data_IF_842092539704
#
_entry.id   IF_842092539704
#
_cell.length_a   1.000
_cell.length_b   1.000
_cell.length_c   1.000
_cell.angle_alpha   90.00
_cell.angle_beta   90.00
_cell.angle_gamma   90.00
#
_symmetry.space_group_name_H-M   'P 1'
#
loop_
_entity.id
_entity.type
_entity.pdbx_description
1 polymer ?
#
# COMPACT_ATOMS: atom_id res chain seq x y z
N UNK A 1 -32.20 -73.79 7.15
CA UNK A 1 -30.68 -72.96 6.34
C UNK A 1 -31.50 -71.77 5.37
N UNK A 2 -31.19 -70.49 6.23
CA UNK A 2 -31.56 -69.47 5.37
C UNK A 2 -30.21 -68.86 5.04
N UNK A 3 -29.50 -68.26 4.01
CA UNK A 3 -28.23 -67.35 3.63
C UNK A 3 -28.93 -66.32 3.42
N UNK A 4 -28.59 -65.36 4.64
CA UNK A 4 -29.01 -63.66 3.93
C UNK A 4 -27.50 -63.12 3.53
N UNK A 5 -27.57 -62.62 2.30
CA UNK A 5 -26.97 -62.16 1.56
C UNK A 5 -26.53 -60.50 2.35
N UNK A 6 -25.78 -60.29 2.81
CA UNK A 6 -25.34 -58.43 2.92
C UNK A 6 -24.86 -58.27 1.51
N UNK A 7 -25.83 -57.04 1.12
CA UNK A 7 -25.30 -56.02 0.13
C UNK A 7 -24.60 -54.82 0.52
N UNK A 8 -23.15 -54.80 0.84
CA UNK A 8 -22.24 -53.78 1.20
C UNK A 8 -22.39 -52.94 0.34
N UNK A 9 -23.23 -51.72 0.35
CA UNK A 9 -23.18 -50.28 -0.59
C UNK A 9 -21.84 -49.65 -0.05
N UNK A 10 -20.61 -49.81 -1.09
CA UNK A 10 -19.91 -48.78 -1.18
C UNK A 10 -20.17 -47.19 -1.62
N UNK A 11 -20.61 -46.74 -0.56
CA UNK A 11 -20.25 -45.20 -0.77
C UNK A 11 -19.10 -44.43 -1.11
N UNK A 12 -18.42 -44.40 -2.24
CA UNK A 12 -17.59 -43.93 -2.65
C UNK A 12 -17.67 -42.38 -3.11
N UNK A 13 -17.73 -41.33 -1.71
CA UNK A 13 -17.70 -39.83 -1.63
C UNK A 13 -16.36 -39.70 -2.53
N UNK A 14 -16.35 -39.28 -4.02
CA UNK A 14 -15.24 -38.49 -4.17
C UNK A 14 -15.42 -36.91 -3.95
N UNK A 15 -14.97 -36.77 -2.91
CA UNK A 15 -14.38 -35.66 -2.65
C UNK A 15 -14.04 -34.96 -4.01
N UNK A 16 -14.59 -33.87 -4.85
CA UNK A 16 -14.28 -32.97 -5.91
C UNK A 16 -13.87 -32.08 -5.13
N UNK A 17 -12.28 -31.69 -4.47
CA UNK A 17 -11.53 -30.38 -4.05
C UNK A 17 -11.75 -30.53 -5.65
N UNK A 18 -12.96 -29.05 -5.88
CA UNK A 18 -12.62 -27.57 -6.60
C UNK A 18 -11.23 -26.94 -6.15
N UNK A 19 -10.07 -27.04 -7.12
CA UNK A 19 -9.14 -25.97 -6.96
C UNK A 19 -9.84 -25.57 -7.77
N UNK A 20 -10.21 -24.14 -6.79
CA UNK A 20 -10.25 -22.65 -7.62
C UNK A 20 -9.37 -22.60 -8.47
N UNK A 21 -8.95 -23.02 -9.84
CA UNK A 21 -7.90 -22.31 -10.89
C UNK A 21 -8.12 -21.12 -11.06
N UNK A 22 -7.08 -20.04 -10.90
CA UNK A 22 -6.61 -18.62 -10.78
C UNK A 22 -7.69 -18.15 -12.54
N UNK A 23 -8.68 -17.65 -12.29
CA UNK A 23 -9.24 -17.12 -12.82
C UNK A 23 -9.11 -16.59 -14.07
N UNK A 24 -8.45 -17.28 -15.08
CA UNK A 24 -8.12 -16.93 -16.21
C UNK A 24 -8.41 -15.97 -17.38
N UNK A 25 -9.43 -15.75 -17.02
CA UNK A 25 -10.66 -14.53 -17.40
C UNK A 25 -10.31 -12.95 -17.37
N UNK A 26 -9.67 -13.03 -15.73
CA UNK A 26 -9.17 -11.08 -15.72
C UNK A 26 -7.85 -11.65 -16.10
N UNK A 27 -6.76 -12.22 -16.64
CA UNK A 27 -5.67 -11.97 -17.13
C UNK A 27 -6.02 -11.74 -18.64
N UNK A 28 -6.55 -12.79 -19.66
CA UNK A 28 -7.01 -12.94 -20.73
C UNK A 28 -8.02 -11.24 -21.16
N UNK A 29 -9.08 -11.31 -20.07
CA UNK A 29 -10.12 -10.01 -20.47
C UNK A 29 -9.08 -8.73 -20.45
N UNK A 30 -7.97 -8.67 -19.14
CA UNK A 30 -7.08 -7.25 -19.54
C UNK A 30 -5.94 -7.00 -20.25
N UNK A 31 -5.57 -8.25 -20.91
CA UNK A 31 -5.29 -8.30 -22.19
C UNK A 31 -5.77 -7.68 -23.26
N UNK A 32 -7.10 -8.28 -23.62
CA UNK A 32 -8.13 -8.15 -24.63
C UNK A 32 -8.80 -6.76 -24.67
N UNK A 33 -8.97 -6.16 -23.34
CA UNK A 33 -9.64 -5.04 -23.46
C UNK A 33 -8.74 -3.65 -23.06
N UNK A 34 -7.40 -3.59 -22.50
CA UNK A 34 -6.70 -3.00 -21.75
C UNK A 34 -5.23 -2.38 -22.71
N UNK A 35 -4.94 -1.16 -23.04
CA UNK A 35 -3.77 -0.86 -22.99
C UNK A 35 -2.76 -0.19 -21.92
N UNK A 36 -1.82 -0.94 -21.68
CA UNK A 36 -0.38 -0.31 -20.84
C UNK A 36 0.26 0.69 -21.15
N UNK A 37 0.52 2.06 -20.31
CA UNK A 37 1.63 2.07 -20.79
C UNK A 37 2.66 2.43 -19.81
N UNK A 38 3.57 3.60 -19.30
CA UNK A 38 4.51 3.55 -18.41
C UNK A 38 5.42 4.91 -18.95
N UNK A 39 4.93 5.57 -17.57
CA UNK A 39 5.30 7.07 -17.62
C UNK A 39 6.45 7.45 -16.23
N UNK A 40 7.13 8.26 -16.40
CA UNK A 40 8.08 8.86 -15.68
C UNK A 40 7.21 10.01 -14.87
N UNK A 41 6.37 10.45 -14.45
CA UNK A 41 5.57 11.31 -13.64
C UNK A 41 6.58 12.31 -13.45
N UNK A 42 6.80 13.85 -13.89
CA UNK A 42 7.60 14.55 -12.98
C UNK A 42 7.01 15.60 -11.85
N UNK A 43 7.66 15.26 -11.09
CA UNK A 43 7.19 16.08 -9.62
C UNK A 43 7.64 17.33 -9.48
N UNK A 44 6.99 18.28 -8.90
CA UNK A 44 7.46 19.74 -8.49
C UNK A 44 8.88 20.08 -7.73
N UNK A 45 9.65 18.65 -7.65
CA UNK A 45 10.90 19.11 -7.14
C UNK A 45 12.09 18.64 -8.47
N UNK A 46 11.38 18.08 -9.44
CA UNK A 46 12.22 17.64 -10.58
C UNK A 46 12.23 16.20 -10.83
N UNK A 47 11.98 15.51 -9.39
CA UNK A 47 12.12 13.92 -9.64
C UNK A 47 10.70 13.49 -10.14
N UNK A 48 11.52 11.64 -10.41
CA UNK A 48 10.36 11.55 -11.65
C UNK A 48 9.98 10.18 -11.15
N UNK A 49 8.33 9.58 -10.77
CA UNK A 49 7.96 8.57 -10.33
C UNK A 49 7.54 7.81 -11.11
N UNK A 50 7.56 6.29 -11.17
CA UNK A 50 7.34 5.38 -12.32
C UNK A 50 6.09 5.55 -11.88
N UNK A 51 5.00 5.05 -12.85
CA UNK A 51 3.76 5.19 -12.87
C UNK A 51 3.08 4.32 -14.64
N UNK A 52 2.43 2.90 -13.64
CA UNK A 52 1.91 2.26 -14.71
C UNK A 52 0.63 2.52 -15.21
N UNK A 53 0.18 2.67 -16.21
CA UNK A 53 -1.38 3.16 -16.70
C UNK A 53 -2.31 2.07 -17.37
N UNK A 54 -3.30 1.61 -16.86
CA UNK A 54 -4.02 0.27 -17.69
C UNK A 54 -5.32 1.57 -18.62
N UNK A 55 -5.32 1.66 -19.84
CA UNK A 55 -6.41 2.41 -20.32
C UNK A 55 -7.24 1.70 -21.04
N UNK A 56 -8.80 2.00 -20.65
CA UNK A 56 -9.40 0.85 -22.13
C UNK A 56 -9.70 1.08 -23.40
N UNK A 57 -9.38 0.08 -24.42
CA UNK A 57 -9.42 -0.06 -25.53
C UNK A 57 -10.97 0.51 -26.03
N UNK A 58 -11.80 0.50 -25.84
CA UNK A 58 -12.46 1.73 -26.15
C UNK A 58 -12.79 2.65 -25.45
N UNK A 59 -13.12 3.70 -26.91
CA UNK A 59 -12.83 4.84 -26.69
C UNK A 59 -13.94 5.80 -26.85
N UNK A 60 -14.96 5.29 -26.98
CA UNK A 60 -16.48 5.70 -27.01
C UNK A 60 -16.85 6.55 -25.70
N UNK A 61 -16.15 6.31 -24.25
CA UNK A 61 -16.76 7.41 -23.39
C UNK A 61 -15.34 7.38 -22.78
N UNK A 62 -15.60 8.48 -21.56
CA UNK A 62 -14.94 8.78 -20.74
C UNK A 62 -14.91 8.01 -19.52
N UNK A 63 -13.26 7.78 -18.63
CA UNK A 63 -13.37 6.86 -17.54
C UNK A 63 -12.84 7.69 -16.57
N UNK A 64 -13.25 7.21 -15.70
CA UNK A 64 -12.64 7.79 -13.88
C UNK A 64 -11.18 7.15 -13.43
N UNK A 65 -10.19 7.84 -13.22
CA UNK A 65 -9.30 7.16 -13.11
C UNK A 65 -9.27 6.02 -11.42
N UNK A 66 -8.88 5.29 -11.14
CA UNK A 66 -8.29 4.46 -10.17
C UNK A 66 -7.11 4.31 -10.02
N UNK A 67 -6.65 4.97 -8.95
CA UNK A 67 -4.81 4.81 -8.40
C UNK A 67 -4.59 4.11 -7.07
N UNK A 68 -3.64 3.74 -7.20
CA UNK A 68 -2.89 2.51 -6.34
C UNK A 68 -1.42 3.28 -6.21
N UNK A 69 -0.92 3.92 -4.85
CA UNK A 69 0.46 4.15 -4.52
C UNK A 69 1.28 3.07 -4.06
N UNK A 70 2.04 2.46 -4.13
CA UNK A 70 2.61 1.44 -3.81
C UNK A 70 4.29 1.61 -3.23
N UNK A 71 4.70 1.17 -2.06
CA UNK A 71 6.21 0.95 -1.98
C UNK A 71 7.30 -0.64 -2.30
N UNK A 72 5.92 -1.30 -2.69
CA UNK A 72 6.03 -3.01 -2.89
C UNK A 72 6.64 -3.23 -4.44
N UNK A 73 6.07 -2.27 -5.36
CA UNK A 73 6.68 -2.87 -6.38
C UNK A 73 4.93 -2.54 -7.46
N UNK A 74 4.83 -2.06 -8.04
CA UNK A 74 4.39 -1.84 -9.87
C UNK A 74 4.16 -3.20 -10.75
N UNK A 75 5.04 -3.80 -10.37
CA UNK A 75 5.10 -4.75 -11.61
C UNK A 75 4.43 -5.74 -11.70
N UNK A 76 4.05 -5.93 -13.54
CA UNK A 76 5.12 -6.32 -13.77
C UNK A 76 5.66 -5.16 -15.03
N UNK A 77 7.13 -4.93 -14.96
CA UNK A 77 7.52 -3.53 -15.82
C UNK A 77 7.71 -4.40 -17.44
N UNK A 78 7.57 -2.99 -17.97
CA UNK A 78 7.44 -3.39 -19.75
C UNK A 78 6.09 -2.92 -20.07
N UNK A 79 6.20 -2.03 -21.14
CA UNK A 79 4.93 -1.95 -21.93
C UNK A 79 3.36 -3.08 -22.19
N UNK A 80 4.69 -3.80 -22.76
CA UNK A 80 4.18 -5.50 -23.12
C UNK A 80 3.62 -6.29 -21.78
N UNK A 81 4.00 -5.84 -20.59
CA UNK A 81 3.97 -7.28 -19.48
C UNK A 81 2.55 -6.51 -18.46
N UNK A 82 1.47 -7.23 -18.39
CA UNK A 82 0.60 -6.81 -17.93
C UNK A 82 0.21 -7.61 -16.57
N UNK A 83 -0.50 -7.06 -15.81
CA UNK A 83 -0.79 -7.39 -14.34
C UNK A 83 -2.49 -8.47 -14.71
N UNK A 84 -2.06 -9.86 -14.31
CA UNK A 84 -3.10 -11.03 -14.31
C UNK A 84 -4.70 -10.18 -13.52
N UNK A 85 -4.75 -8.96 -12.99
CA UNK A 85 -5.69 -8.62 -12.95
C UNK A 85 -5.51 -6.45 -12.47
N UNK A 86 -6.76 -6.14 -12.94
CA UNK A 86 -6.78 -4.58 -12.17
C UNK A 86 -7.46 -4.03 -11.56
N UNK A 87 -7.32 -3.21 -10.28
CA UNK A 87 -8.18 -2.83 -9.34
C UNK A 87 -8.20 -3.68 -8.07
N UNK A 88 -9.05 -2.85 -7.07
CA UNK A 88 -9.57 -3.66 -5.72
C UNK A 88 -10.34 -4.90 -6.21
N UNK A 89 -11.03 -5.43 -7.27
CA UNK A 89 -11.97 -6.87 -7.41
C UNK A 89 -12.33 -6.25 -9.12
N UNK A 90 -12.32 -7.76 -9.40
CA UNK A 90 -12.65 -7.97 -10.93
C UNK A 90 -14.20 -7.40 -11.07
N UNK A 91 -14.97 -6.81 -10.17
CA UNK A 91 -16.21 -6.16 -10.76
C UNK A 91 -15.67 -4.58 -10.80
N UNK A 92 -14.79 -4.11 -10.32
CA UNK A 92 -14.15 -3.20 -11.01
C UNK A 92 -13.60 -2.86 -12.24
N UNK A 93 -12.75 -3.95 -12.60
CA UNK A 93 -12.27 -4.13 -13.84
C UNK A 93 -12.92 -4.38 -15.00
N UNK A 94 -14.26 -4.68 -14.73
CA UNK A 94 -15.35 -4.89 -15.72
C UNK A 94 -16.03 -3.69 -15.84
N UNK A 95 -16.39 -3.02 -15.02
CA UNK A 95 -16.94 -1.71 -14.70
C UNK A 95 -16.08 -0.68 -15.46
N UNK A 96 -14.92 -0.80 -15.89
CA UNK A 96 -14.32 0.09 -17.16
C UNK A 96 -13.65 1.40 -16.11
N UNK A 97 -12.31 1.47 -15.68
CA UNK A 97 -11.63 2.56 -15.06
C UNK A 97 -10.52 2.64 -16.00
N UNK A 98 -9.72 3.73 -15.78
CA UNK A 98 -8.01 4.15 -15.90
C UNK A 98 -7.85 3.45 -14.86
N UNK A 99 -7.19 2.41 -14.82
CA UNK A 99 -6.11 1.82 -13.46
C UNK A 99 -4.46 2.04 -13.43
N UNK A 100 -4.55 3.03 -12.32
CA UNK A 100 -3.04 3.65 -12.81
C UNK A 100 -2.19 3.11 -11.09
N UNK A 101 -1.06 2.36 -11.31
CA UNK A 101 -0.32 1.95 -10.33
C UNK A 101 1.09 2.94 -10.17
N UNK A 102 1.47 3.59 -8.83
CA UNK A 102 2.49 3.99 -8.73
C UNK A 102 3.44 3.78 -7.69
N UNK A 103 5.02 3.24 -8.12
CA UNK A 103 6.05 3.48 -7.15
C UNK A 103 6.07 4.59 -6.87
N UNK A 104 6.38 4.82 -5.19
CA UNK A 104 6.08 5.77 -4.61
C UNK A 104 7.65 6.11 -4.90
N UNK A 105 7.93 7.42 -4.21
CA UNK A 105 8.95 8.39 -4.04
C UNK A 105 10.06 7.35 -3.59
N UNK A 106 11.35 7.26 -4.22
CA UNK A 106 12.39 6.39 -4.06
C UNK A 106 12.45 4.88 -3.46
N UNK A 107 11.45 4.08 -4.71
CA UNK A 107 11.17 3.23 -4.52
C UNK A 107 11.21 2.48 -6.00
N UNK A 108 11.81 1.24 -5.89
CA UNK A 108 11.63 0.50 -7.63
C UNK A 108 12.08 1.62 -8.33
N UNK A 109 11.29 1.92 -9.36
CA UNK A 109 11.72 2.21 -11.12
C UNK A 109 10.92 4.15 -10.81
N UNK A 110 11.03 4.76 -9.41
CA UNK A 110 11.01 5.99 -9.22
C UNK A 110 11.92 6.43 -8.59
N UNK A 111 12.12 7.82 -8.88
CA UNK A 111 13.92 8.51 -8.26
C UNK A 111 13.02 9.14 -7.00
N UNK A 112 14.12 9.16 -6.70
CA UNK A 112 13.72 10.00 -5.08
C UNK A 112 14.79 9.68 -4.31
N UNK A 113 14.65 9.33 -2.45
CA UNK A 113 15.13 8.92 -1.47
C UNK A 113 13.89 8.41 -0.53
N UNK A 114 13.33 7.50 -0.74
CA UNK A 114 12.25 6.41 0.17
C UNK A 114 12.34 7.00 1.75
N UNK A 115 11.31 7.52 2.44
CA UNK A 115 11.16 8.11 3.81
C UNK A 115 10.00 7.03 4.45
N UNK A 116 10.36 6.77 5.46
CA UNK A 116 9.05 5.74 5.68
C UNK A 116 7.69 6.76 6.51
N UNK A 117 6.79 6.37 6.26
CA UNK A 117 5.62 7.61 6.56
C UNK A 117 6.18 8.68 6.64
N UNK A 118 6.48 9.11 5.56
CA UNK A 118 7.32 10.75 5.22
C UNK A 118 6.24 11.94 6.01
N UNK A 119 7.36 12.63 6.48
CA UNK A 119 6.35 13.79 7.58
C UNK A 119 5.61 14.41 6.99
N UNK A 120 4.76 14.74 6.69
CA UNK A 120 3.90 15.96 6.05
C UNK A 120 4.22 16.99 6.61
N UNK A 121 4.64 18.16 5.79
CA UNK A 121 4.88 19.67 5.39
C UNK A 121 3.71 20.23 5.72
N UNK A 122 3.20 20.70 7.07
CA UNK A 122 2.08 22.32 7.27
C UNK A 122 2.23 23.12 5.80
N UNK A 123 3.78 24.01 5.71
CA UNK A 123 3.50 24.89 4.83
C UNK A 123 4.71 24.17 3.69
N UNK A 124 4.26 24.21 2.61
CA UNK A 124 5.27 24.17 1.22
C UNK A 124 5.69 25.57 0.71
N UNK A 125 6.98 25.99 1.21
CA UNK A 125 7.06 27.16 0.96
C UNK A 125 8.22 27.13 -0.41
N UNK A 126 8.85 25.97 -0.41
CA UNK A 126 10.05 25.80 -1.95
C UNK A 126 9.40 24.73 -2.61
N UNK A 127 9.37 24.41 -3.94
CA UNK A 127 8.99 23.81 -4.54
C UNK A 127 9.98 21.93 -3.96
N UNK A 128 11.25 22.06 -3.26
CA UNK A 128 11.29 20.90 -2.59
C UNK A 128 11.26 21.04 -1.12
N UNK A 129 9.93 21.17 -1.06
CA UNK A 129 9.20 21.10 0.04
C UNK A 129 8.12 19.98 -0.08
N UNK A 130 8.67 18.40 -0.32
CA UNK A 130 7.68 17.61 -0.90
C UNK A 130 7.13 16.55 0.45
N UNK A 131 6.75 16.35 0.15
CA UNK A 131 5.46 14.77 1.19
C UNK A 131 4.90 13.74 -0.09
N UNK A 132 4.21 12.67 0.70
CA UNK A 132 2.84 12.48 -0.16
C UNK A 132 1.87 13.02 -0.52
N UNK A 133 1.58 13.99 -0.08
CA UNK A 133 0.37 14.44 -0.25
C UNK A 133 0.52 15.54 -1.42
N UNK A 134 1.92 16.13 -1.30
CA UNK A 134 2.19 16.80 -3.04
C UNK A 134 2.46 15.51 -3.95
N UNK A 135 2.95 14.66 -4.03
CA UNK A 135 3.35 13.77 -5.04
C UNK A 135 1.91 12.91 -5.82
N UNK A 136 1.22 13.34 -4.96
CA UNK A 136 -0.27 12.64 -5.13
C UNK A 136 -0.78 13.91 -5.97
N UNK A 137 -0.66 15.21 -5.17
CA UNK A 137 -1.26 16.18 -5.98
C UNK A 137 -0.75 16.28 -7.47
N UNK A 138 1.09 16.45 -7.76
CA UNK A 138 1.47 16.29 -8.67
C UNK A 138 0.67 15.40 -9.73
N UNK A 139 0.88 13.76 -9.56
CA UNK A 139 0.30 12.52 -10.48
C UNK A 139 -0.90 12.92 -10.53
N UNK A 140 -1.79 13.54 -9.62
CA UNK A 140 -2.78 13.23 -10.45
C UNK A 140 -3.04 15.12 -11.45
N UNK A 141 -2.93 15.73 -10.73
CA UNK A 141 -2.42 16.68 -12.10
C UNK A 141 -1.74 16.56 -13.25
N UNK A 142 -0.78 16.02 -13.56
CA UNK A 142 -0.48 15.09 -14.34
C UNK A 142 -1.20 14.40 -15.44
N UNK A 143 -2.10 13.40 -14.46
CA UNK A 143 -3.02 12.36 -15.14
C UNK A 143 -4.33 13.05 -16.15
N UNK A 144 -4.74 13.77 -15.17
CA UNK A 144 -5.67 14.55 -15.67
C UNK A 144 -5.49 15.36 -17.25
N UNK A 145 -4.07 16.31 -17.03
CA UNK A 145 -3.77 16.85 -18.37
C UNK A 145 -3.50 16.12 -19.48
N UNK A 146 -2.81 14.77 -19.10
CA UNK A 146 -2.01 13.74 -20.09
C UNK A 146 -2.77 12.41 -20.90
N UNK A 147 -3.41 11.97 -19.85
CA UNK A 147 -3.87 9.96 -19.95
C UNK A 147 -5.41 10.74 -21.06
N UNK A 148 -5.52 9.89 -22.32
CA UNK A 148 -7.11 10.59 -22.57
C UNK A 148 -7.95 9.84 -22.29
N UNK A 149 -9.27 10.18 -22.42
CA UNK A 149 -10.11 9.48 -22.15
C UNK A 149 -10.83 9.64 -20.78
N UNK A 150 -9.88 10.02 -19.88
CA UNK A 150 -10.49 10.59 -18.69
C UNK A 150 -11.71 11.31 -18.41
N UNK A 151 -12.02 11.45 -17.20
CA UNK A 151 -13.69 12.19 -17.01
C UNK A 151 -13.06 13.25 -15.55
N UNK A 152 -11.67 13.37 -15.57
CA UNK A 152 -11.00 14.43 -14.69
C UNK A 152 -11.41 13.89 -12.97
N UNK A 153 -11.86 12.99 -13.26
CA UNK A 153 -12.15 12.44 -11.69
C UNK A 153 -11.04 11.18 -11.01
N UNK A 154 -10.68 11.35 -10.15
CA UNK A 154 -9.63 10.42 -9.31
C UNK A 154 -10.42 9.68 -8.06
N UNK A 155 -9.98 8.06 -8.31
CA UNK A 155 -10.65 7.60 -7.35
C UNK A 155 -8.95 7.34 -6.54
N UNK A 156 -8.37 7.19 -5.15
CA UNK A 156 -7.48 6.36 -4.35
C UNK A 156 -7.64 5.25 -3.72
N UNK A 157 -6.81 4.46 -3.35
CA UNK A 157 -7.39 3.84 -2.72
C UNK A 157 -5.97 2.62 -2.64
N UNK A 158 -6.22 1.83 -1.61
CA UNK A 158 -4.91 0.99 -1.00
C UNK A 158 -5.04 -0.06 0.15
N UNK A 159 -4.27 -1.12 0.32
CA UNK A 159 -4.49 -1.57 1.51
C UNK A 159 -3.17 -1.60 2.47
N UNK A 160 -3.55 -1.60 3.47
CA UNK A 160 -1.66 -1.93 4.67
C UNK A 160 -1.03 -0.65 4.43
N UNK A 161 0.22 -0.72 4.04
CA UNK A 161 1.06 0.39 3.67
C UNK A 161 0.59 1.76 2.44
N UNK A 162 0.20 1.13 0.88
CA UNK A 162 -0.90 2.06 -0.18
C UNK A 162 -1.97 2.42 1.01
N UNK A 163 -2.86 1.93 2.40
CA UNK A 163 -3.85 2.59 2.81
C UNK A 163 -3.09 3.69 3.37
N UNK A 164 -1.80 3.64 3.77
CA UNK A 164 -1.31 5.04 4.31
C UNK A 164 -1.26 5.90 3.59
N UNK A 165 -0.53 5.54 2.20
CA UNK A 165 -0.80 6.20 0.91
C UNK A 165 -1.29 6.97 0.51
N UNK A 166 -2.62 5.95 0.71
CA UNK A 166 -4.47 6.62 0.18
C UNK A 166 -4.67 7.77 1.54
N UNK A 167 -4.59 7.57 2.30
CA UNK A 167 -4.59 8.36 3.88
C UNK A 167 -4.41 9.63 3.32
N UNK A 168 -3.13 9.69 3.11
CA UNK A 168 -1.78 11.06 2.79
C UNK A 168 -2.15 11.48 1.77
N UNK A 169 -2.75 10.59 0.62
CA UNK A 169 -3.36 11.17 -0.22
C UNK A 169 -4.60 12.05 -0.42
N UNK A 170 -5.10 12.29 0.46
CA UNK A 170 -6.53 13.51 1.21
C UNK A 170 -5.65 14.70 1.67
N UNK A 171 -4.14 14.43 1.98
CA UNK A 171 -3.74 16.07 2.38
C UNK A 171 -3.23 17.06 0.70
N UNK A 172 -3.17 16.12 -0.43
CA UNK A 172 -3.16 16.70 -1.66
C UNK A 172 -4.03 17.62 -1.81
N UNK A 173 -5.46 17.96 -1.52
CA UNK A 173 -6.55 18.65 -1.40
C UNK A 173 -6.94 18.69 -2.98
N UNK A 174 -6.30 18.16 -4.05
CA UNK A 174 -6.67 18.21 -5.65
C UNK A 174 -7.84 18.32 -5.80
N UNK A 175 -8.66 19.34 -6.38
CA UNK A 175 -10.27 19.12 -6.75
C UNK A 175 -10.43 18.09 -7.70
N UNK A 176 -9.81 17.31 -8.82
CA UNK A 176 -9.92 15.77 -9.25
C UNK A 176 -10.18 14.55 -8.27
N UNK A 177 -9.62 14.49 -6.95
CA UNK A 177 -9.85 13.40 -5.87
C UNK A 177 -10.87 13.42 -5.41
N UNK A 178 -11.77 12.77 -6.06
CA UNK A 178 -13.66 12.36 -6.02
C UNK A 178 -13.59 11.55 -4.86
N UNK A 179 -12.71 10.46 -4.27
CA UNK A 179 -13.17 9.73 -3.99
C UNK A 179 -11.28 8.58 -3.00
N UNK A 180 -11.52 8.16 -2.03
CA UNK A 180 -10.68 7.64 -0.84
C UNK A 180 -11.04 6.35 -0.27
N UNK A 181 -10.00 5.23 -0.48
CA UNK A 181 -10.46 4.26 0.41
C UNK A 181 -9.41 3.83 0.77
N UNK A 182 -8.79 3.91 1.71
CA UNK A 182 -7.68 3.69 2.50
C UNK A 182 -8.27 2.02 3.55
N UNK A 183 -7.59 1.41 3.03
CA UNK A 183 -8.08 -0.02 3.57
C UNK A 183 -6.97 -0.29 4.53
N UNK A 184 -7.20 -0.53 6.28
CA UNK A 184 -6.43 -1.18 6.89
C UNK A 184 -4.90 -0.17 7.08
N UNK A 185 -5.24 1.13 7.15
CA UNK A 185 -4.36 1.88 6.96
C UNK A 185 -3.48 2.10 7.76
N UNK A 186 -2.11 1.96 8.33
CA UNK A 186 -1.04 2.76 9.03
C UNK A 186 -1.38 4.36 9.32
N UNK A 187 -1.62 4.68 10.30
CA UNK A 187 -1.66 6.28 10.43
C UNK A 187 -0.75 6.96 12.00
N UNK A 188 -0.11 5.53 12.88
CA UNK A 188 0.28 6.36 13.69
C UNK A 188 1.77 5.29 13.53
N UNK A 189 2.99 5.76 13.12
CA UNK A 189 4.40 4.49 13.02
C UNK A 189 4.34 3.73 14.51
N UNK A 190 4.63 4.48 15.02
CA UNK A 190 4.94 4.14 16.66
C UNK A 190 3.69 3.48 17.18
N UNK A 191 2.48 3.35 16.60
CA UNK A 191 1.17 2.62 17.35
C UNK A 191 0.79 1.62 16.50
N UNK A 192 1.07 2.00 15.29
CA UNK A 192 0.49 0.48 14.57
C UNK A 192 1.56 -0.28 14.74
N UNK A 193 2.84 -0.16 13.73
CA UNK A 193 3.82 -0.98 13.69
C UNK A 193 5.32 -1.15 14.43
N UNK A 194 5.50 0.07 14.96
CA UNK A 194 6.96 -0.10 16.00
C UNK A 194 6.77 -0.61 17.73
N UNK A 195 5.67 0.23 17.89
CA UNK A 195 5.21 -0.78 19.30
C UNK A 195 4.01 -0.45 19.56
N UNK A 196 3.43 -1.61 20.17
CA UNK A 196 1.99 -1.72 20.63
C UNK A 196 1.93 -1.60 22.22
N UNK A 197 1.29 -0.51 22.18
CA UNK A 197 0.99 0.33 23.95
C UNK A 197 2.51 0.18 24.54
N UNK A 198 3.68 0.50 23.78
CA UNK A 198 4.84 0.54 24.46
C UNK A 198 5.96 -0.90 24.43
N UNK A 199 5.31 -2.11 24.10
CA UNK A 199 5.57 -3.09 23.54
C UNK A 199 6.61 -2.85 22.25
N UNK A 200 7.75 -3.18 22.05
CA UNK A 200 8.34 -3.42 20.59
C UNK A 200 8.42 -4.45 19.87
N UNK A 201 7.88 -4.27 18.58
CA UNK A 201 7.36 -5.41 17.64
C UNK A 201 8.64 -5.71 17.00
N UNK A 202 9.36 -6.45 18.20
CA UNK A 202 10.62 -7.11 17.51
C UNK A 202 10.59 -8.26 16.35
N UNK A 203 10.10 -9.05 16.15
CA UNK A 203 9.81 -10.01 15.33
C UNK A 203 9.10 -9.56 13.90
N UNK A 204 8.20 -8.62 14.29
CA UNK A 204 7.37 -8.16 12.58
C UNK A 204 8.78 -7.05 12.22
N UNK A 205 8.81 -6.24 13.12
CA UNK A 205 9.60 -4.93 12.46
C UNK A 205 11.18 -6.01 11.83
N UNK A 206 11.81 -6.58 12.63
CA UNK A 206 12.95 -6.86 12.41
C UNK A 206 12.83 -7.99 10.69
N UNK A 207 11.86 -8.60 10.81
CA UNK A 207 11.18 -9.61 9.71
C UNK A 207 11.26 -8.85 7.97
N UNK A 208 10.69 -7.61 8.60
CA UNK A 208 10.05 -6.71 7.25
C UNK A 208 10.46 -5.37 6.66
N UNK A 209 11.39 -4.97 7.77
CA UNK A 209 12.24 -3.17 7.47
C UNK A 209 13.22 -3.43 6.36
N UNK A 210 13.80 -4.86 6.45
CA UNK A 210 15.10 -5.22 5.73
C UNK A 210 14.55 -5.51 4.38
N UNK A 211 13.38 -5.69 3.92
CA UNK A 211 12.59 -5.16 2.54
C UNK A 211 12.97 -3.49 2.41
N UNK A 212 12.61 -2.80 2.92
CA UNK A 212 13.05 -1.27 2.97
C UNK A 212 14.65 -0.83 2.76
N UNK A 213 15.22 -1.41 2.59
CA UNK A 213 16.65 -1.34 2.04
C UNK A 213 16.98 -0.28 1.61
N UNK A 214 17.27 1.40 2.38
CA UNK A 214 17.51 2.24 1.89
C UNK A 214 18.39 2.14 0.29
N UNK A 215 18.28 2.91 -0.47
CA UNK A 215 19.27 3.23 -1.63
C UNK A 215 19.98 3.72 -1.34
N UNK A 216 21.24 3.79 -1.56
CA UNK A 216 22.72 4.68 -1.80
C UNK A 216 22.39 5.79 -2.74
N UNK A 217 21.86 5.53 -3.70
CA UNK A 217 21.59 6.40 -4.75
C UNK A 217 19.82 6.81 -5.37
N UNK A 218 19.78 7.82 -5.58
CA UNK A 218 18.01 7.88 -6.21
C UNK A 218 17.72 7.48 -7.61
N UNK A 219 18.82 6.50 -8.21
CA UNK A 219 18.10 6.12 -9.57
C UNK A 219 17.35 4.87 -9.45
N UNK A 220 16.35 5.01 -10.87
CA UNK A 220 15.65 3.47 -10.73
C UNK A 220 16.20 2.31 -10.25
N UNK A 221 15.56 1.17 -10.04
CA UNK A 221 15.60 -0.39 -10.17
C UNK A 221 15.02 -0.95 -9.79
N UNK A 222 14.76 -2.19 -10.46
CA UNK A 222 13.87 -3.60 -10.13
C UNK A 222 14.27 -4.31 -9.32
N UNK A 223 15.60 -4.30 -8.72
CA UNK A 223 15.87 -4.57 -7.57
C UNK A 223 15.78 -4.14 -5.91
N UNK A 224 15.60 -4.54 -5.32
CA UNK A 224 15.28 -3.81 -3.83
C UNK A 224 15.89 -5.04 -2.86
N UNK A 225 15.85 -4.55 -1.51
CA UNK A 225 16.82 -5.97 -0.62
C UNK A 225 15.97 -6.90 -0.83
N UNK A 226 16.66 -7.86 0.13
CA UNK A 226 16.28 -8.93 -0.04
C UNK A 226 15.64 -10.09 1.47
N UNK A 227 15.16 -11.31 1.81
CA UNK A 227 14.88 -11.54 2.83
C UNK A 227 16.20 -12.14 3.65
N UNK A 228 16.10 -11.62 4.96
CA UNK A 228 17.29 -12.06 5.80
C UNK A 228 17.00 -13.80 6.39
N UNK A 229 18.30 -13.95 5.88
CA UNK A 229 18.51 -15.59 6.84
C UNK A 229 18.81 -15.72 7.85
N UNK A 230 18.26 -16.32 8.58
CA UNK A 230 17.93 -16.35 10.27
C UNK A 230 18.58 -17.58 10.54
N UNK A 231 18.98 -18.30 9.58
CA UNK A 231 19.96 -19.77 9.56
C UNK A 231 19.56 -20.78 10.43
N UNK A 232 18.04 -20.39 10.95
CA UNK A 232 16.96 -21.24 12.17
C UNK A 232 16.16 -21.25 11.69
N UNK A 233 14.92 -22.65 11.78
CA UNK A 233 13.47 -22.08 11.83
C UNK A 233 13.23 -22.11 13.28
N UNK A 234 13.53 -21.80 14.34
CA UNK A 234 13.36 -21.45 15.70
C UNK A 234 14.01 -20.10 15.72
N UNK A 235 12.58 -19.12 15.80
CA UNK A 235 13.02 -17.52 15.90
C UNK A 235 12.99 -17.32 17.61
N UNK A 236 12.63 -18.05 18.49
CA UNK A 236 13.10 -18.08 19.91
C UNK A 236 14.92 -18.09 20.05
N UNK A 237 15.08 -19.59 19.50
CA UNK A 237 16.65 -19.60 19.19
C UNK A 237 17.31 -18.25 18.56
N UNK A 238 17.07 -17.98 17.44
CA UNK A 238 17.56 -16.94 16.81
C UNK A 238 17.50 -15.31 17.51
N UNK A 239 16.57 -14.90 18.12
CA UNK A 239 16.53 -13.87 18.78
C UNK A 239 17.60 -14.17 20.22
N UNK A 240 17.59 -14.63 20.90
CA UNK A 240 17.60 -15.25 22.13
C UNK A 240 19.61 -15.34 22.03
N UNK A 241 20.13 -15.83 20.59
CA UNK A 241 21.54 -15.50 19.99
C UNK A 241 22.34 -14.62 19.96
N UNK A 242 21.21 -14.11 19.32
CA UNK A 242 20.97 -12.29 19.16
C UNK A 242 21.53 -11.37 20.20
N UNK A 243 21.14 -11.67 21.26
CA UNK A 243 21.14 -10.96 22.42
C UNK A 243 21.00 -9.80 22.36
N UNK A 244 21.43 -8.64 22.64
CA UNK A 244 20.84 -7.16 22.57
C UNK A 244 19.72 -6.81 21.24
N UNK A 245 19.44 -6.01 20.67
CA UNK A 245 18.84 -5.57 19.82
C UNK A 245 19.32 -4.64 19.03
N UNK A 246 20.24 -4.00 19.94
CA UNK A 246 21.57 -3.75 18.88
C UNK A 246 22.83 -4.18 18.43
N UNK A 247 22.97 -5.69 18.59
CA UNK A 247 23.48 -6.64 18.04
C UNK A 247 23.36 -6.92 16.22
N UNK A 248 21.75 -6.33 16.33
CA UNK A 248 21.09 -6.53 15.28
C UNK A 248 21.63 -5.84 13.70
N UNK A 249 22.46 -4.48 14.19
CA UNK A 249 23.68 -3.69 13.44
C UNK A 249 24.58 -4.86 12.88
N UNK A 250 25.35 -4.96 13.83
CA UNK A 250 26.53 -5.58 13.99
C UNK A 250 26.49 -7.01 12.90
N UNK A 251 25.33 -7.50 13.56
CA UNK A 251 25.60 -8.83 13.15
C UNK A 251 25.25 -9.24 11.57
N UNK A 252 23.71 -8.46 11.57
CA UNK A 252 22.89 -8.42 10.29
C UNK A 252 22.56 -7.60 9.49
N UNK A 253 22.35 -6.20 9.68
CA UNK A 253 21.77 -5.04 9.20
C UNK A 253 22.59 -4.20 8.64
N UNK A 254 23.82 -4.11 9.28
CA UNK A 254 25.50 -3.32 8.99
C UNK A 254 24.68 -2.23 8.86
N UNK A 255 23.91 -1.41 9.63
CA UNK A 255 23.62 0.20 9.45
C UNK A 255 23.04 0.77 8.07
N UNK A 256 22.11 -0.77 7.52
CA UNK A 256 21.49 -0.01 5.80
C UNK A 256 20.13 -0.02 5.95
N UNK A 257 19.53 -0.06 7.27
CA UNK A 257 18.28 0.17 7.34
C UNK A 257 17.97 1.34 8.31
N UNK A 258 17.33 2.38 7.65
CA UNK A 258 17.47 3.88 8.39
C UNK A 258 16.34 3.49 9.66
N UNK A 259 15.21 3.21 9.31
CA UNK A 259 13.78 2.78 10.43
C UNK A 259 14.16 2.08 11.24
N UNK A 260 14.68 1.04 11.04
CA UNK A 260 15.10 0.06 12.48
C UNK A 260 16.08 1.07 13.34
N UNK A 261 17.02 1.52 12.74
CA UNK A 261 17.75 2.75 13.53
C UNK A 261 17.35 3.66 14.21
N UNK A 262 15.82 4.26 13.82
CA UNK A 262 15.31 5.17 14.28
C UNK A 262 14.39 4.24 15.16
N UNK A 263 14.56 3.45 15.00
CA UNK A 263 13.26 2.75 16.10
C UNK A 263 14.37 2.52 17.28
N UNK A 264 15.35 2.19 17.20
CA UNK A 264 16.14 2.18 18.52
C UNK A 264 16.77 3.04 19.17
N UNK A 265 16.88 4.15 18.13
CA UNK A 265 17.58 5.59 19.26
C UNK A 265 16.13 6.33 19.30
N UNK A 266 14.85 6.03 19.05
CA UNK A 266 13.02 6.60 19.56
C UNK A 266 12.65 6.13 20.32
N UNK A 267 12.84 5.15 21.35
CA UNK A 267 12.31 3.94 22.17
C UNK A 267 10.84 4.42 22.20
N UNK A 268 10.63 5.98 22.71
CA UNK A 268 9.57 6.61 23.66
C UNK A 268 9.07 7.65 21.98
N UNK A 269 7.58 7.43 22.24
CA UNK A 269 6.72 8.60 21.63
C UNK A 269 6.95 9.95 21.95
N UNK A 270 8.42 10.38 20.99
CA UNK A 270 8.72 11.27 21.43
C UNK A 270 8.22 12.29 19.96
N UNK A 271 9.26 13.55 19.21
CA UNK A 271 8.41 14.51 17.78
C UNK A 271 8.79 13.48 17.02
N UNK A 272 9.46 12.74 16.56
CA UNK A 272 10.14 12.32 15.83
C UNK A 272 9.15 10.67 15.04
N UNK A 273 8.30 10.65 15.65
CA UNK A 273 7.01 9.30 15.95
C UNK A 273 5.64 10.54 15.32
N UNK A 274 5.95 11.22 16.32
CA UNK A 274 4.76 12.94 16.34
C UNK A 274 4.80 13.40 14.91
N UNK A 275 6.07 13.33 14.26
CA UNK A 275 6.04 14.35 12.33
C UNK A 275 6.04 13.08 12.10
N UNK A 276 5.51 11.72 12.18
CA UNK A 276 4.88 10.84 11.32
C UNK A 276 3.67 10.19 11.43
N UNK A 277 2.76 11.03 12.09
CA UNK A 277 1.38 10.41 12.37
C UNK A 277 0.45 11.62 11.62
N UNK A 278 0.40 10.78 10.42
CA UNK A 278 -0.68 11.66 9.50
C UNK A 278 -2.23 12.08 10.10
N UNK A 279 -2.38 11.60 11.13
CA UNK A 279 -3.63 11.81 11.79
C UNK A 279 -4.02 13.65 12.28
N UNK A 280 -2.59 14.12 12.69
CA UNK A 280 -2.61 15.23 13.06
C UNK A 280 -3.05 16.27 11.86
N UNK A 281 -2.53 15.96 10.64
CA UNK A 281 -3.15 16.63 9.44
C UNK A 281 -4.61 16.49 8.38
N UNK A 282 -5.12 15.11 9.14
CA UNK A 282 -6.39 14.89 8.42
C UNK A 282 -7.44 15.88 8.95
N UNK A 283 -7.45 17.70 8.35
CA UNK A 283 -8.59 18.51 8.82
C UNK A 283 -8.22 18.95 7.10
N UNK A 284 -9.31 20.07 6.72
CA UNK A 284 -9.96 20.32 5.86
C UNK A 284 -9.97 19.37 4.15
N UNK A 285 -10.32 17.90 4.81
CA UNK A 285 -10.23 17.79 3.67
C UNK A 285 -11.82 17.46 3.06
N UNK A 286 -12.00 17.53 2.13
CA UNK A 286 -13.79 17.93 1.30
C UNK A 286 -13.77 16.39 0.68
N UNK A 287 -13.28 15.28 0.40
CA UNK A 287 -13.28 14.13 -0.17
C UNK A 287 -13.60 12.54 0.43
N UNK A 288 -14.75 12.13 -0.30
CA UNK A 288 -15.66 11.22 0.33
C UNK A 288 -14.55 10.23 0.63
N UNK A 289 -14.84 9.88 2.01
CA UNK A 289 -13.78 8.77 2.21
C UNK A 289 -14.36 7.76 2.94
N UNK A 290 -14.21 6.22 2.67
CA UNK A 290 -14.57 4.88 2.92
C UNK A 290 -13.29 4.58 3.35
N UNK A 291 -13.89 4.51 5.33
CA UNK A 291 -12.10 3.64 5.57
C UNK A 291 -12.89 1.74 6.04
N UNK A 292 -11.68 1.16 5.56
CA UNK A 292 -12.35 -0.41 5.91
C UNK A 292 -11.07 -0.74 7.01
N UNK A 293 -11.45 -1.65 7.79
CA UNK A 293 -10.42 -2.53 8.79
C UNK A 293 -11.19 -3.68 9.13
N UNK A 294 -10.43 -4.34 9.75
CA UNK A 294 -10.47 -5.73 10.34
C UNK A 294 -10.03 -6.12 11.86
N UNK A 295 -11.29 -6.38 12.16
CA UNK A 295 -11.61 -7.02 14.04
C UNK A 295 -9.91 -7.80 14.14
N UNK A 296 -9.48 -8.47 12.99
CA UNK A 296 -8.45 -9.50 13.57
C UNK A 296 -7.35 -8.76 12.97
N UNK A 297 -7.22 -7.56 12.53
CA UNK A 297 -6.05 -6.95 12.65
C UNK A 297 -5.09 -6.96 13.23
N UNK A 298 -3.64 -7.80 13.42
CA UNK A 298 -2.68 -8.01 14.45
C UNK A 298 -2.10 -6.46 14.27
N UNK A 299 -1.92 -5.57 13.11
CA UNK A 299 -0.78 -4.88 12.65
C UNK A 299 -1.28 -3.46 12.63
N UNK A 300 -2.37 -3.00 11.74
CA UNK A 300 -3.06 -1.69 11.49
C UNK A 300 -4.31 -1.37 12.18
N UNK A 301 -4.93 -2.01 12.99
CA UNK A 301 -6.18 -1.74 13.54
C UNK A 301 -6.52 -0.43 14.76
N UNK A 302 -5.54 0.38 15.05
CA UNK A 302 -5.73 1.28 15.54
C UNK A 302 -5.57 2.40 14.60
N UNK A 303 -4.90 2.42 13.31
CA UNK A 303 -4.41 2.88 12.25
C UNK A 303 -5.83 3.31 11.36
N UNK A 304 -7.25 2.16 11.18
CA UNK A 304 -8.08 1.97 10.77
C UNK A 304 -9.10 2.70 11.46
N UNK A 305 -9.12 2.43 12.51
CA UNK A 305 -10.29 3.17 13.54
C UNK A 305 -10.01 4.54 13.65
N UNK A 306 -8.72 4.93 13.94
CA UNK A 306 -8.20 6.34 14.47
C UNK A 306 -8.32 7.32 13.28
N UNK A 307 -7.87 7.04 11.59
CA UNK A 307 -8.30 7.40 10.53
C UNK A 307 -9.57 8.23 10.28
N UNK A 308 -11.16 7.13 10.36
CA UNK A 308 -11.66 7.46 10.85
C UNK A 308 -12.54 8.17 11.36
N UNK A 309 -12.36 8.06 12.97
CA UNK A 309 -12.54 8.90 13.66
C UNK A 309 -12.03 10.27 13.53
N UNK A 310 -10.36 10.55 13.39
CA UNK A 310 -10.06 11.96 13.08
C UNK A 310 -10.94 12.79 11.61
N UNK A 311 -10.97 11.85 10.95
CA UNK A 311 -11.41 12.46 9.88
C UNK A 311 -13.23 12.91 9.85
N UNK A 312 -13.86 12.04 11.11
CA UNK A 312 -15.20 12.37 11.29
C UNK A 312 -15.43 13.68 11.98
N UNK A 313 -14.27 13.84 12.79
CA UNK A 313 -13.73 14.99 14.25
C UNK A 313 -13.84 16.10 13.16
N UNK A 314 -13.37 15.84 12.37
CA UNK A 314 -12.29 17.50 12.08
C UNK A 314 -12.97 17.82 10.46
N UNK A 315 -14.01 17.28 9.72
CA UNK A 315 -14.15 17.45 8.86
C UNK A 315 -15.93 16.87 8.70
N UNK A 316 -16.68 17.30 9.37
CA UNK A 316 -17.65 17.44 10.23
C UNK A 316 -19.30 17.50 8.25
N UNK A 317 -18.37 17.98 7.24
CA UNK A 317 -19.55 18.22 6.45
C UNK A 317 -18.96 17.13 5.57
N UNK A 318 -18.24 16.65 5.69
CA UNK A 318 -17.27 15.26 4.55
C UNK A 318 -17.98 14.22 4.59
N UNK A 319 -18.58 13.65 3.41
CA UNK A 319 -19.26 12.26 3.92
C UNK A 319 -17.87 11.51 4.20
N UNK A 320 -18.03 10.79 4.94
CA UNK A 320 -16.72 9.79 5.74
C UNK A 320 -17.62 8.09 6.60
N UNK A 321 -17.11 7.41 5.71
CA UNK A 321 -17.47 5.62 6.02
C UNK A 321 -16.81 5.11 6.50
N UNK A 322 -17.36 3.90 7.37
CA UNK A 322 -15.99 3.15 8.06
C UNK A 322 -17.10 1.46 7.42
N UNK A 323 -16.00 0.35 7.41
CA UNK A 323 -16.41 -1.24 7.11
C UNK A 323 -15.39 -1.50 8.42
N UNK A 324 -16.16 -1.84 9.27
CA UNK A 324 -14.77 -3.16 9.54
C UNK A 324 -15.41 -4.36 10.00
N UNK A 325 -15.16 -5.48 9.43
CA UNK A 325 -15.51 -6.56 9.53
C UNK A 325 -14.61 -7.60 10.39
N UNK A 326 -14.94 -9.11 10.65
CA UNK A 326 -14.13 -10.07 10.78
C UNK A 326 -13.27 -10.64 9.45
N UNK A 327 -12.55 -9.91 9.34
CA UNK A 327 -11.19 -9.67 8.33
C UNK A 327 -9.83 -9.43 8.87
N UNK A 328 -9.00 -10.63 8.99
CA UNK A 328 -7.79 -10.70 9.18
C UNK A 328 -6.98 -10.09 8.11
N UNK A 329 -5.59 -9.25 8.53
CA UNK A 329 -4.82 -8.60 7.04
C UNK A 329 -3.64 -9.82 6.86
#
# INVERSE_FOLDING_TARGET
MKRILLFAYGFVLLAFCSYAQPNNSDADYVKANYTKFEYQIPMRDGKKLFTSVYVPKDQSKKYPIMMDRTPYSVAPYGADRYKSSLGPSSLFLHDGYIFVYQDVRGRWMSEGIFEEMTPEKELHKTKNDVDEGTDTYDTIDWLIKNIRNNNGKVGVWGISYPGFFTTASLLSRHPALAAASPQAPMADLYRDDAFHNGAFMLAANFGFYPYFTNRQDDKPTQRQGGRLNYGTADGYEFYMNMGSVKNSNDKYYKDTIRLWNEMLDHPNYDQHWKDRNVLYHLHDIKTPTLVTGGWYDAEDLYGAINTYKTLVKNNPNTPVYFTHGPIVK
#
